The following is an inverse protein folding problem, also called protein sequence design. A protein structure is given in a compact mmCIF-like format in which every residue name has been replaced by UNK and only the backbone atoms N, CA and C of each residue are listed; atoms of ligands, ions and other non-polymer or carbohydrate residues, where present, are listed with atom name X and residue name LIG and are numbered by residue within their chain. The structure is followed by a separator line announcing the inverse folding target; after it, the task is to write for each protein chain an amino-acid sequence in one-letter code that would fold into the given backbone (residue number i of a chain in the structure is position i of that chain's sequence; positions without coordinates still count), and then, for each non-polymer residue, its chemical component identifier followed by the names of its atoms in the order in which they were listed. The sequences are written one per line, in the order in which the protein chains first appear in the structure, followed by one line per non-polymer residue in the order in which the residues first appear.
data_IF_117865674859
#
_entry.id   IF_117865674859
#
_cell.length_a   1.000
_cell.length_b   1.000
_cell.length_c   1.000
_cell.angle_alpha   90.00
_cell.angle_beta   90.00
_cell.angle_gamma   90.00
#
_symmetry.space_group_name_H-M   'P 1'
#
loop_
_entity.id
_entity.type
_entity.pdbx_description
1 polymer ?
#
# COMPACT_ATOMS: atom_id res chain seq x y z
N UNK A 1 6.57 8.66 0.94
CA UNK A 1 6.84 10.28 0.09
C UNK A 1 5.83 9.24 -1.23
N UNK A 2 4.87 10.22 -1.52
CA UNK A 2 4.05 9.33 -2.69
C UNK A 2 4.88 10.24 -3.91
N UNK A 3 4.82 8.78 -4.99
CA UNK A 3 5.49 8.99 -6.05
C UNK A 3 5.02 9.00 -7.50
N UNK A 4 3.97 8.57 -7.49
CA UNK A 4 2.57 8.20 -8.23
C UNK A 4 2.76 7.03 -8.86
N UNK A 5 3.04 5.79 -7.59
CA UNK A 5 2.51 4.27 -8.01
C UNK A 5 1.41 4.20 -7.72
N UNK A 6 0.76 4.56 -6.64
CA UNK A 6 -0.17 4.31 -6.61
C UNK A 6 -1.61 5.29 -7.42
N UNK A 7 -3.21 5.13 -8.11
CA UNK A 7 -3.97 5.57 -8.48
C UNK A 7 -4.69 5.55 -7.44
N UNK A 8 -5.68 6.89 -7.07
CA UNK A 8 -6.48 7.19 -6.42
C UNK A 8 -7.71 7.54 -6.92
N UNK A 9 -8.64 7.32 -5.93
CA UNK A 9 -10.29 8.04 -6.91
C UNK A 9 -10.66 9.26 -5.97
N UNK A 10 -10.47 10.32 -6.34
CA UNK A 10 -11.31 11.25 -5.79
C UNK A 10 -12.25 12.01 -6.42
N UNK A 11 -12.88 12.68 -5.91
CA UNK A 11 -14.27 13.71 -6.52
C UNK A 11 -13.77 15.11 -6.48
N UNK A 12 -14.19 15.72 -7.70
CA UNK A 12 -13.49 17.18 -7.24
C UNK A 12 -14.89 18.00 -7.17
N UNK A 13 -14.48 18.97 -6.10
CA UNK A 13 -15.04 19.56 -5.44
C UNK A 13 -15.45 20.99 -6.01
N UNK A 14 -14.61 21.78 -7.31
CA UNK A 14 -14.20 22.80 -7.42
C UNK A 14 -13.58 22.72 -8.96
N UNK A 15 -14.62 23.34 -9.77
CA UNK A 15 -13.31 23.38 -11.32
C UNK A 15 -12.03 23.48 -11.46
N UNK A 16 -11.64 22.72 -12.18
CA UNK A 16 -9.85 22.74 -11.70
C UNK A 16 -9.08 21.74 -13.16
N UNK A 17 -8.70 23.15 -13.40
CA UNK A 17 -8.23 22.65 -14.91
C UNK A 17 -9.05 22.33 -16.39
N UNK A 18 -9.20 20.72 -16.56
CA UNK A 18 -10.13 20.16 -17.35
C UNK A 18 -11.58 19.53 -16.81
N UNK A 19 -11.37 19.90 -14.93
CA UNK A 19 -12.48 18.87 -14.50
C UNK A 19 -13.44 20.19 -14.15
N UNK A 20 -14.44 19.43 -14.39
CA UNK A 20 -15.85 19.87 -13.51
C UNK A 20 -16.04 19.49 -11.89
N UNK A 21 -16.91 20.16 -11.41
CA UNK A 21 -17.35 19.88 -9.82
C UNK A 21 -18.28 18.42 -9.89
N UNK A 22 -17.80 17.86 -9.07
CA UNK A 22 -19.02 16.68 -8.96
C UNK A 22 -18.30 15.78 -9.84
N UNK A 23 -17.24 15.90 -10.77
CA UNK A 23 -16.59 14.41 -11.75
C UNK A 23 -15.89 13.75 -10.07
N UNK A 24 -15.55 12.30 -10.70
CA UNK A 24 -14.60 11.45 -10.19
C UNK A 24 -13.97 11.01 -11.12
N UNK A 25 -12.16 11.78 -10.98
CA UNK A 25 -11.39 10.99 -11.42
C UNK A 25 -10.06 9.73 -10.79
N UNK A 26 -9.75 9.17 -11.52
CA UNK A 26 -8.61 9.24 -10.88
C UNK A 26 -6.86 9.50 -11.42
N UNK A 27 -6.46 9.58 -10.07
CA UNK A 27 -5.23 10.44 -10.00
C UNK A 27 -4.13 10.02 -9.38
N UNK A 28 -2.43 10.12 -9.67
CA UNK A 28 -1.50 9.64 -8.65
C UNK A 28 -2.10 10.01 -7.13
N UNK A 29 -0.68 9.22 -6.47
CA UNK A 29 -1.18 9.62 -5.19
C UNK A 29 -0.73 10.50 -4.60
N UNK A 30 0.21 11.10 -5.32
CA UNK A 30 0.83 12.25 -4.48
C UNK A 30 -0.10 13.77 -5.37
N UNK A 31 -0.43 13.24 -6.37
CA UNK A 31 -1.66 14.60 -6.70
C UNK A 31 -2.79 14.79 -6.00
N UNK A 32 -3.35 13.65 -5.96
CA UNK A 32 -4.58 12.88 -5.08
C UNK A 32 -3.84 14.04 -3.37
N UNK A 33 -2.69 13.76 -2.76
CA UNK A 33 -2.52 14.16 -1.13
C UNK A 33 -3.03 15.80 -1.56
N UNK A 34 -2.08 16.69 -2.63
CA UNK A 34 -1.80 18.10 -2.74
C UNK A 34 -3.26 18.12 -3.03
N UNK A 35 -4.02 18.11 -3.89
CA UNK A 35 -5.42 18.59 -4.32
C UNK A 35 -6.04 18.31 -2.98
N UNK A 36 -6.15 17.22 -2.37
CA UNK A 36 -7.07 17.17 -1.20
C UNK A 36 -7.02 18.23 0.00
N UNK A 37 -5.01 18.99 0.37
CA UNK A 37 -4.83 19.69 1.09
C UNK A 37 -4.96 20.66 0.83
N UNK A 38 -5.20 21.25 -0.58
CA UNK A 38 -5.99 22.48 -0.98
C UNK A 38 -7.29 22.12 -0.89
N UNK A 39 -8.00 21.68 -0.32
CA UNK A 39 -9.36 21.37 -0.71
C UNK A 39 -10.23 21.90 -1.74
N UNK A 40 -9.25 20.91 -3.03
CA UNK A 40 -9.63 21.17 -4.45
C UNK A 40 -10.24 19.67 -4.47
N UNK A 41 -10.22 18.78 -4.08
CA UNK A 41 -10.70 17.62 -4.18
C UNK A 41 -11.02 17.06 -3.44
N UNK A 42 -11.78 15.73 -3.33
CA UNK A 42 -12.33 14.97 -1.81
C UNK A 42 -11.79 13.49 -2.40
N UNK A 43 -10.89 13.06 -1.26
CA UNK A 43 -10.81 11.54 -1.59
C UNK A 43 -12.07 10.76 -1.33
N UNK A 44 -12.22 9.41 -2.29
CA UNK A 44 -13.38 8.22 -2.02
C UNK A 44 -12.22 7.38 -1.13
N UNK A 45 -13.13 7.35 -0.06
CA UNK A 45 -12.39 6.50 1.08
C UNK A 45 -12.91 4.85 0.25
N UNK A 46 -11.72 4.17 -0.27
CA UNK A 46 -12.23 2.95 -0.66
C UNK A 46 -10.95 1.85 0.76
N UNK A 47 -11.33 2.91 1.62
CA UNK A 47 -10.15 1.93 3.05
C UNK A 47 -11.02 0.30 3.11
N UNK A 48 -11.82 -0.06 2.85
CA UNK A 48 -12.69 -1.24 3.36
C UNK A 48 -12.49 -2.08 1.97
N UNK A 49 -11.81 -1.89 0.68
CA UNK A 49 -11.86 -2.25 -0.39
C UNK A 49 -10.23 -2.71 -0.02
N UNK A 50 -9.47 -1.31 0.43
CA UNK A 50 -8.33 -1.91 0.32
C UNK A 50 -8.12 -2.87 1.76
N UNK A 51 -8.66 -2.68 3.04
CA UNK A 51 -8.56 -3.86 3.97
C UNK A 51 -9.01 -5.70 3.07
N UNK A 52 -9.77 -5.68 2.10
CA UNK A 52 -10.38 -6.59 1.41
C UNK A 52 -9.09 -7.19 0.70
N UNK A 53 -8.56 -6.42 -0.12
CA UNK A 53 -7.34 -6.76 -0.79
C UNK A 53 -5.91 -6.89 -0.02
N UNK A 54 -5.59 -6.58 1.25
CA UNK A 54 -4.70 -6.89 1.97
C UNK A 54 -5.20 -8.13 2.45
N UNK A 55 -6.59 -8.35 2.98
CA UNK A 55 -6.72 -10.07 3.36
C UNK A 55 -6.79 -10.81 2.80
N UNK A 56 -7.31 -10.71 1.31
CA UNK A 56 -7.04 -11.55 0.48
C UNK A 56 -5.65 -12.19 0.21
N UNK A 57 -4.51 -11.09 -0.28
CA UNK A 57 -2.94 -11.26 -0.37
C UNK A 57 -3.01 -12.25 0.90
N UNK A 58 -3.07 -11.66 2.38
CA UNK A 58 -2.74 -12.69 3.46
C UNK A 58 -3.23 -14.22 3.50
N UNK A 59 -4.39 -14.08 2.86
CA UNK A 59 -4.88 -15.41 3.11
C UNK A 59 -3.83 -16.44 1.60
N UNK A 60 -4.21 -16.09 0.41
CA UNK A 60 -2.86 -16.52 -0.38
C UNK A 60 -1.56 -16.84 -0.35
N UNK A 61 -1.31 -15.91 0.99
CA UNK A 61 0.40 -16.06 1.40
C UNK A 61 0.18 -17.48 2.33
N UNK A 62 -0.99 -17.58 2.92
CA UNK A 62 -0.78 -19.05 3.90
C UNK A 62 -0.94 -20.03 3.95
N UNK A 63 -2.25 -19.92 2.51
CA UNK A 63 -2.30 -20.90 1.58
C UNK A 63 -1.14 -21.77 0.68
N UNK A 64 -0.20 -20.77 -0.44
CA UNK A 64 0.96 -21.27 -0.41
C UNK A 64 1.97 -21.34 -0.55
N UNK A 65 3.12 -22.03 -0.18
CA UNK A 65 4.10 -21.80 0.26
C UNK A 65 5.28 -21.02 -0.95
N UNK A 66 5.41 -21.06 -2.00
CA UNK A 66 5.77 -19.38 -2.97
C UNK A 66 5.27 -17.87 -2.41
N UNK A 67 6.08 -17.28 -2.30
CA UNK A 67 5.53 -15.68 -2.79
C UNK A 67 4.23 -16.01 -3.75
N UNK A 68 3.50 -15.17 -3.48
CA UNK A 68 2.45 -14.78 -4.72
C UNK A 68 2.48 -13.10 -4.86
N UNK A 69 1.87 -13.22 -6.27
CA UNK A 69 2.25 -11.68 -6.79
C UNK A 69 0.53 -11.05 -5.82
N UNK A 70 1.17 -9.62 -5.94
CA UNK A 70 0.38 -8.96 -4.94
C UNK A 70 -0.64 -7.99 -6.11
N UNK A 71 -2.06 -7.24 -5.69
CA UNK A 71 -2.36 -6.54 -6.54
C UNK A 71 -1.44 -5.36 -6.82
N UNK A 72 -1.46 -4.79 -7.97
CA UNK A 72 -0.43 -3.46 -8.07
C UNK A 72 -1.04 -2.56 -7.07
N UNK A 73 0.51 -1.57 -6.66
CA UNK A 73 0.30 -0.99 -5.64
C UNK A 73 -0.07 -0.87 -4.93
N UNK A 74 -0.30 -2.07 -4.25
CA UNK A 74 -0.98 -2.35 -2.77
C UNK A 74 -0.64 -1.76 -1.90
N UNK A 75 0.61 -1.80 -1.41
CA UNK A 75 1.53 -0.85 -0.38
C UNK A 75 1.10 0.53 -0.37
N UNK A 76 1.08 0.99 -1.62
CA UNK A 76 1.55 2.20 -1.87
C UNK A 76 -0.27 3.19 -2.09
N UNK A 77 -1.50 2.09 -1.91
CA UNK A 77 -2.12 2.63 -1.90
C UNK A 77 -2.97 2.44 -0.45
N UNK A 78 -2.35 1.53 0.35
CA UNK A 78 -2.23 1.57 2.06
C UNK A 78 -1.93 2.55 2.38
N UNK A 79 -0.76 2.54 2.06
CA UNK A 79 0.09 4.09 2.45
C UNK A 79 -0.67 5.31 2.60
N UNK A 80 -1.27 5.02 1.27
CA UNK A 80 -2.18 6.73 0.88
C UNK A 80 -3.21 6.43 2.03
N UNK A 81 -4.15 5.41 1.49
CA UNK A 81 -4.92 5.33 2.93
C UNK A 81 -5.11 5.83 4.26
N UNK A 82 -3.87 4.67 4.75
CA UNK A 82 -3.62 5.50 6.06
C UNK A 82 -3.06 7.14 6.34
N UNK A 83 -2.32 7.87 5.59
CA UNK A 83 -2.18 9.43 5.48
C UNK A 83 -3.60 10.16 5.35
N UNK A 84 -4.85 9.24 4.82
CA UNK A 84 -5.94 10.02 4.75
C UNK A 84 -6.79 9.66 5.96
N UNK A 85 -6.99 8.82 6.51
CA UNK A 85 -7.32 8.41 7.57
C UNK A 85 -6.68 9.32 9.12
N UNK A 86 -5.29 9.39 8.99
CA UNK A 86 -4.74 10.41 9.61
C UNK A 86 -5.22 11.75 9.83
N UNK A 87 -4.83 11.93 8.51
CA UNK A 87 -5.07 13.46 8.45
C UNK A 87 -6.77 13.92 8.39
N UNK A 88 -7.68 12.88 7.96
CA UNK A 88 -8.81 13.65 8.28
C UNK A 88 -9.39 13.53 9.58
N UNK A 89 -8.70 12.87 10.42
CA UNK A 89 -9.06 13.22 11.55
C UNK A 89 -8.32 14.43 12.47
N UNK A 90 -7.08 14.74 12.09
CA UNK A 90 -6.49 16.00 12.56
C UNK A 90 -7.57 17.01 11.52
N UNK A 91 -7.73 17.47 10.67
CA UNK A 91 -8.38 18.64 9.80
C UNK A 91 -10.07 18.12 10.57
N UNK A 92 -10.49 17.62 10.82
CA UNK A 92 -11.85 17.32 11.40
C UNK A 92 -11.86 17.27 12.94
N UNK A 93 -11.39 17.49 13.36
CA UNK A 93 -11.56 17.35 14.69
C UNK A 93 -12.49 17.82 15.67
N UNK A 94 -13.15 18.74 15.00
CA UNK A 94 -14.50 19.26 15.36
C UNK A 94 -15.83 18.59 15.06
N UNK A 95 -15.53 17.20 14.17
CA UNK A 95 -16.69 16.77 13.49
C UNK A 95 -17.45 15.41 14.13
N UNK A 96 -18.26 14.80 13.64
CA UNK A 96 -19.03 13.76 14.57
C UNK A 96 -17.50 13.10 15.41
N UNK A 97 -18.01 12.64 16.61
CA UNK A 97 -16.95 11.91 17.32
C UNK A 97 -17.16 10.40 17.08
N UNK A 98 -18.15 9.92 16.33
CA UNK A 98 -18.85 8.87 15.52
C UNK A 98 -18.14 8.24 14.65
N UNK A 99 -17.65 9.16 13.74
CA UNK A 99 -17.28 9.34 12.39
C UNK A 99 -15.99 9.26 12.69
N UNK A 100 -15.21 10.31 13.54
CA UNK A 100 -14.02 10.40 13.81
C UNK A 100 -12.97 8.70 14.29
N UNK A 101 -14.25 8.33 15.28
CA UNK A 101 -13.92 6.69 15.90
C UNK A 101 -13.87 5.80 14.75
N UNK A 102 -14.74 5.70 13.60
CA UNK A 102 -14.73 4.50 12.92
C UNK A 102 -13.95 4.73 11.78
N UNK A 103 -13.20 6.08 11.69
CA UNK A 103 -11.93 6.18 11.05
C UNK A 103 -10.89 5.33 11.63
N UNK A 104 -10.87 6.03 13.00
CA UNK A 104 -9.69 5.72 13.63
C UNK A 104 -9.34 3.84 13.57
N UNK A 105 -10.57 3.35 13.85
CA UNK A 105 -10.72 1.98 14.05
C UNK A 105 -10.22 1.28 12.69
N UNK A 106 -10.80 1.65 11.49
CA UNK A 106 -10.17 1.48 10.27
C UNK A 106 -8.58 2.00 9.90
N UNK A 107 -8.26 2.97 10.44
CA UNK A 107 -6.57 3.20 10.65
C UNK A 107 -6.13 2.58 10.94
N UNK A 108 -6.16 1.88 12.42
CA UNK A 108 -5.70 0.62 13.02
C UNK A 108 -5.82 -0.41 12.73
N UNK A 109 -7.59 -1.17 12.08
CA UNK A 109 -6.74 -2.50 11.50
C UNK A 109 -6.21 -2.42 9.93
N UNK A 110 -5.91 -1.45 9.26
CA UNK A 110 -5.20 -1.25 8.01
C UNK A 110 -3.65 -0.82 8.26
N UNK A 111 -3.30 -0.66 9.18
CA UNK A 111 -1.80 -1.03 9.69
C UNK A 111 -1.77 -2.29 10.46
N UNK A 112 -2.19 -2.40 11.06
CA UNK A 112 -2.50 -4.60 12.14
C UNK A 112 -2.47 -4.66 10.37
N UNK A 113 -3.20 -5.14 9.77
CA UNK A 113 -3.30 -5.87 8.11
C UNK A 113 -2.32 -5.78 7.54
N UNK A 114 -1.33 -4.27 7.01
CA UNK A 114 -0.78 -4.45 6.09
C UNK A 114 1.16 -4.85 6.90
N UNK A 115 0.88 -4.67 7.93
CA UNK A 115 2.60 -4.65 8.99
C UNK A 115 2.22 -6.50 8.65
N UNK A 116 1.54 -7.04 9.06
CA UNK A 116 0.96 -8.50 9.01
C UNK A 116 1.15 -9.30 7.92
N UNK A 117 1.23 -8.35 6.41
CA UNK A 117 0.79 -9.11 5.39
C UNK A 117 2.58 -9.14 5.12
N UNK A 118 3.31 -7.60 5.08
CA UNK A 118 4.80 -7.59 5.12
C UNK A 118 5.26 -8.28 5.98
N UNK A 119 5.10 -9.09 7.37
CA UNK A 119 5.78 -9.74 7.73
C UNK A 119 6.00 -11.08 7.63
N UNK A 120 4.64 -11.61 7.24
CA UNK A 120 4.75 -13.05 6.06
C UNK A 120 5.58 -13.26 5.18
N UNK A 121 5.40 -11.91 4.19
CA UNK A 121 6.16 -11.83 2.65
C UNK A 121 7.68 -11.78 3.02
N UNK A 122 8.14 -11.02 3.92
CA UNK A 122 9.17 -10.77 4.31
C UNK A 122 9.57 -12.39 4.73
N UNK A 123 9.78 -12.72 5.99
CA UNK A 123 9.56 -14.38 6.40
C UNK A 123 10.00 -15.33 4.99
N UNK A 124 9.23 -14.88 3.83
CA UNK A 124 8.84 -16.08 2.48
C UNK A 124 9.96 -15.83 1.89
N UNK A 125 10.31 -14.04 1.95
CA UNK A 125 11.79 -13.69 1.50
C UNK A 125 12.93 -14.50 2.21
N UNK A 126 13.17 -14.40 2.86
CA UNK A 126 14.33 -14.87 3.89
C UNK A 126 14.63 -16.33 3.51
N UNK A 127 13.48 -17.37 3.59
CA UNK A 127 13.46 -18.53 3.40
C UNK A 127 13.84 -19.00 1.78
N UNK A 128 13.40 -17.98 0.77
CA UNK A 128 13.50 -18.50 -0.41
C UNK A 128 15.14 -17.97 -0.84
N UNK A 129 16.16 -16.70 -0.12
CA UNK A 129 17.31 -16.29 -0.34
C UNK A 129 17.87 -17.58 -0.31
N UNK A 130 17.86 -18.58 0.86
CA UNK A 130 18.30 -19.75 1.50
C UNK A 130 18.15 -20.91 0.44
N UNK A 131 17.42 -21.02 -0.12
CA UNK A 131 16.97 -22.03 -1.04
C UNK A 131 17.39 -21.79 -2.50
N UNK A 132 17.13 -20.72 -3.38
CA UNK A 132 16.82 -20.06 -4.39
C UNK A 132 17.32 -18.64 -4.23
N UNK A 133 18.86 -18.30 -4.25
CA UNK A 133 19.18 -16.78 -4.39
C UNK A 133 19.17 -16.34 -6.49
N UNK A 134 18.78 -15.28 -5.95
CA UNK A 134 18.94 -14.11 -7.64
C UNK A 134 18.23 -14.91 -8.19
N UNK A 135 16.79 -15.85 -8.27
CA UNK A 135 15.67 -16.40 -9.39
C UNK A 135 14.84 -14.93 -9.66
N UNK A 136 15.09 -15.37 -10.68
CA UNK A 136 14.22 -14.36 -12.17
C UNK A 136 12.43 -14.62 -11.79
N UNK A 137 12.45 -15.55 -11.59
CA UNK A 137 10.97 -16.46 -11.56
C UNK A 137 10.60 -15.56 -10.09
N UNK A 138 11.26 -15.34 -8.60
CA UNK A 138 10.90 -14.55 -7.71
C UNK A 138 10.58 -13.47 -8.05
N UNK A 139 11.40 -12.63 -8.57
CA UNK A 139 11.62 -10.96 -8.78
C UNK A 139 10.04 -10.73 -9.08
N UNK A 140 9.70 -11.61 -10.24
CA UNK A 140 8.17 -11.14 -10.79
C UNK A 140 7.43 -11.15 -9.84
N UNK A 141 7.27 -11.60 -8.72
CA UNK A 141 6.49 -11.65 -7.75
C UNK A 141 6.46 -11.09 -6.70
N UNK A 142 7.59 -9.87 -6.67
CA UNK A 142 8.05 -8.84 -5.64
C UNK A 142 7.04 -7.55 -5.41
N UNK A 143 7.62 -6.85 -4.89
CA UNK A 143 7.57 -5.36 -5.31
C UNK A 143 8.49 -5.05 -4.99
N UNK A 144 8.72 -3.62 -6.08
CA UNK A 144 10.38 -2.85 -5.93
C UNK A 144 11.11 -2.88 -4.84
N UNK A 145 10.39 -2.78 -3.54
CA UNK A 145 10.89 -2.45 -2.06
C UNK A 145 11.55 -3.97 -1.57
N UNK A 146 10.59 -5.24 -2.12
CA UNK A 146 10.83 -6.61 -1.83
C UNK A 146 12.34 -7.12 -2.82
N UNK A 147 12.11 -6.41 -3.92
CA UNK A 147 12.88 -6.97 -5.11
C UNK A 147 14.44 -6.17 -4.19
N UNK A 148 14.49 -5.58 -4.07
CA UNK A 148 15.76 -4.74 -3.35
C UNK A 148 16.47 -5.53 -2.24
N UNK A 149 15.54 -5.93 -1.16
CA UNK A 149 15.72 -6.81 0.18
C UNK A 149 16.01 -8.42 -0.38
N UNK A 150 15.56 -8.71 -1.36
CA UNK A 150 15.35 -9.93 -1.76
C UNK A 150 17.14 -10.34 -2.64
N UNK A 151 17.68 -9.06 -3.33
CA UNK A 151 18.76 -9.15 -3.94
C UNK A 151 20.07 -8.74 -3.35
N UNK A 152 20.09 -8.09 -2.11
CA UNK A 152 20.72 -7.79 -1.10
C UNK A 152 21.05 -8.95 -0.21
N UNK A 153 20.01 -9.57 0.43
CA UNK A 153 20.34 -10.68 0.91
C UNK A 153 20.67 -11.61 -0.10
N UNK A 154 20.55 -11.96 -1.14
CA UNK A 154 20.94 -13.01 -2.01
C UNK A 154 22.26 -12.89 -2.37
N UNK A 155 22.62 -11.84 -2.43
CA UNK A 155 24.32 -11.06 -2.72
C UNK A 155 25.16 -11.48 -1.25
N UNK A 156 24.67 -11.19 0.05
CA UNK A 156 25.06 -11.36 1.37
C UNK A 156 25.42 -12.83 1.48
N UNK A 157 24.34 -13.79 1.39
CA UNK A 157 24.25 -15.39 1.26
C UNK A 157 25.31 -15.85 0.77
N UNK A 158 25.06 -15.39 -0.73
CA UNK A 158 26.38 -15.84 -1.48
C UNK A 158 27.82 -15.82 -1.13
N UNK A 159 28.45 -14.56 -0.55
CA UNK A 159 29.10 -14.18 -0.26
C UNK A 159 30.01 -14.54 0.87
N UNK A 160 29.23 -14.99 2.02
CA UNK A 160 28.77 -15.58 3.02
C UNK A 160 29.31 -17.47 3.29
N UNK A 161 28.49 -18.00 1.98
CA UNK A 161 28.56 -19.41 2.09
C UNK A 161 29.67 -19.82 1.09
N UNK A 162 29.80 -18.96 -0.11
CA UNK A 162 31.25 -19.29 -0.70
C UNK A 162 29.95 -20.11 -2.21
N UNK A 163 29.15 -19.42 -2.03
CA UNK A 163 28.16 -20.25 -3.24
C UNK A 163 27.73 -18.85 -4.07
N UNK A 164 28.79 -19.17 -5.60
CA UNK A 164 28.88 -18.03 -6.42
C UNK A 164 29.13 -18.48 -7.20
#
# INVERSE_FOLDING_TARGET
MFTGRAIIAVKILRPFGDWNAGDIVLIEDWKAKELWEAKIVEVIDETDKVIGEIDRAIAEERENEPLMPLPAGLYERAEFYMYYLENYVRMNAGDNIETINVKLTKLANLKKKLEHLKAIRFKKILNSVMLRPNSLELLSRLSPEERRIYLQLSKIRNEWLGEG
#
